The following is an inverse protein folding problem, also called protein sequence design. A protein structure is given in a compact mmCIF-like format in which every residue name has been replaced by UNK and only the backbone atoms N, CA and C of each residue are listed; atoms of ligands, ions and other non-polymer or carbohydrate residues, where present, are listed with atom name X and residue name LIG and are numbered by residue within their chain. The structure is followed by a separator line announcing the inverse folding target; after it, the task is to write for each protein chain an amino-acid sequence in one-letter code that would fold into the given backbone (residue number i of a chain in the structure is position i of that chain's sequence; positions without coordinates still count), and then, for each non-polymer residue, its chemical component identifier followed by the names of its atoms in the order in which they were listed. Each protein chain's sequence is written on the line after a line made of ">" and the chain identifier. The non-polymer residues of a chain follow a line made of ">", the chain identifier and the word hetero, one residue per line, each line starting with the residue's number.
data_IF_614019345793
#
_entry.id   IF_614019345793
#
_cell.length_a   1.000
_cell.length_b   1.000
_cell.length_c   1.000
_cell.angle_alpha   90.00
_cell.angle_beta   90.00
_cell.angle_gamma   90.00
#
_symmetry.space_group_name_H-M   'P 1'
#
loop_
_entity.id
_entity.type
_entity.pdbx_description
1 polymer ?
#
# COMPACT_ATOMS: atom_id res chain seq x y z
N UNK A 1 15.62 -0.15 -16.55
CA UNK A 1 14.50 -0.58 -15.79
C UNK A 1 13.56 1.28 -15.28
N UNK A 2 13.32 1.90 -16.03
CA UNK A 2 13.03 3.39 -15.29
C UNK A 2 11.73 2.33 -14.42
N UNK A 3 12.06 3.21 -12.82
CA UNK A 3 10.62 2.97 -11.84
C UNK A 3 9.36 3.32 -12.51
N UNK A 4 8.47 2.36 -12.61
CA UNK A 4 7.25 2.94 -13.13
C UNK A 4 6.65 4.03 -11.93
N UNK A 5 6.38 5.43 -12.12
CA UNK A 5 6.03 6.36 -11.11
C UNK A 5 4.75 6.28 -11.22
N UNK A 6 4.21 6.00 -10.12
CA UNK A 6 2.84 6.07 -10.02
C UNK A 6 2.21 6.97 -10.16
N UNK A 7 1.36 7.45 -10.78
CA UNK A 7 0.58 8.94 -10.85
C UNK A 7 -0.36 9.62 -10.43
N UNK A 8 0.09 10.51 -9.38
CA UNK A 8 -0.54 11.02 -8.34
C UNK A 8 -2.41 11.90 -8.81
N UNK A 9 -2.05 11.78 -9.97
CA UNK A 9 -3.23 12.48 -10.01
C UNK A 9 -4.67 11.61 -10.54
N UNK A 10 -5.56 11.17 -9.72
CA UNK A 10 -6.55 9.94 -10.65
C UNK A 10 -6.48 8.72 -9.67
N UNK A 11 -7.24 7.77 -10.43
CA UNK A 11 -7.88 6.55 -9.41
C UNK A 11 -6.86 5.73 -9.30
N UNK A 12 -6.67 4.97 -8.18
CA UNK A 12 -5.63 4.30 -7.93
C UNK A 12 -6.53 2.70 -7.75
N UNK A 13 -6.37 1.72 -8.54
CA UNK A 13 -7.20 0.50 -8.64
C UNK A 13 -5.83 -0.59 -7.44
N UNK A 14 -6.68 -0.75 -6.92
CA UNK A 14 -6.31 -1.54 -5.25
C UNK A 14 -6.84 -3.29 -5.61
N UNK A 15 -5.94 -3.93 -5.51
CA UNK A 15 -6.29 -5.37 -6.23
C UNK A 15 -6.02 -5.97 -4.09
N UNK A 16 -6.18 -7.42 -3.89
CA UNK A 16 -5.78 -8.08 -2.82
C UNK A 16 -4.49 -8.62 -3.30
N UNK A 17 -3.83 -9.23 -2.70
CA UNK A 17 -2.18 -9.74 -3.35
C UNK A 17 -2.56 -10.94 -2.65
N UNK A 18 -3.18 -12.09 -2.91
CA UNK A 18 -3.22 -13.66 -2.28
C UNK A 18 -1.72 -14.81 -2.39
N UNK A 19 -1.40 -14.77 -0.87
CA UNK A 19 -0.16 -15.74 -0.99
C UNK A 19 -0.78 -16.30 0.24
N UNK A 20 -0.82 -17.61 -0.03
CA UNK A 20 -1.26 -18.61 0.78
C UNK A 20 -0.17 -19.30 1.97
N UNK A 21 1.29 -19.31 1.80
CA UNK A 21 2.02 -19.23 2.42
C UNK A 21 2.40 -18.23 3.32
N UNK A 22 2.22 -16.95 3.22
CA UNK A 22 2.19 -15.53 4.10
C UNK A 22 1.01 -15.57 4.79
N UNK A 23 -0.46 -16.28 4.03
CA UNK A 23 -1.64 -15.91 4.74
C UNK A 23 -1.53 -16.54 5.71
N UNK A 24 -0.73 -18.09 6.17
CA UNK A 24 -1.09 -19.11 6.45
C UNK A 24 -0.12 -18.58 8.22
N UNK A 25 0.78 -17.91 7.72
CA UNK A 25 1.95 -17.76 9.19
C UNK A 25 2.34 -16.38 9.43
N UNK A 26 1.51 -15.66 8.60
CA UNK A 26 1.62 -13.69 9.31
C UNK A 26 0.54 -13.30 9.85
N UNK A 27 0.72 -11.84 10.02
CA UNK A 27 -0.14 -11.41 11.17
C UNK A 27 -0.72 -10.53 10.54
N UNK A 28 -2.04 -10.07 10.82
CA UNK A 28 -3.24 -9.09 10.40
C UNK A 28 -2.17 -8.32 10.05
N UNK A 29 -2.73 -7.25 8.95
CA UNK A 29 -2.77 -5.67 9.00
C UNK A 29 -2.83 -4.81 10.03
N UNK A 30 -4.31 -5.43 10.90
CA UNK A 30 -4.11 -4.67 12.12
C UNK A 30 -3.60 -5.48 13.31
N UNK A 31 -2.64 -5.99 13.41
CA UNK A 31 -2.37 -6.69 14.33
C UNK A 31 -1.34 -6.14 15.18
N UNK A 32 -0.82 -6.13 16.49
CA UNK A 32 -0.01 -5.39 17.10
C UNK A 32 1.76 -5.50 16.45
N UNK A 33 1.81 -6.67 16.00
CA UNK A 33 3.46 -6.93 15.73
C UNK A 33 3.33 -5.97 14.52
N UNK A 34 2.37 -5.86 13.51
CA UNK A 34 2.77 -4.66 12.43
C UNK A 34 2.73 -3.65 13.26
N UNK A 35 2.85 -2.81 14.20
CA UNK A 35 2.91 -1.46 14.41
C UNK A 35 4.61 -1.65 15.42
N UNK A 36 4.61 -3.08 15.90
CA UNK A 36 5.55 -3.47 16.41
C UNK A 36 7.83 -3.36 15.68
N UNK A 37 7.08 -4.19 14.87
CA UNK A 37 8.13 -4.41 13.96
C UNK A 37 7.85 -4.16 12.72
N UNK A 38 6.82 -4.00 11.68
CA UNK A 38 6.83 -3.49 10.23
C UNK A 38 7.07 -2.16 10.60
N UNK A 39 6.06 -1.37 11.92
CA UNK A 39 6.13 0.36 11.53
C UNK A 39 7.66 0.75 11.04
N UNK A 40 8.64 0.56 12.24
CA UNK A 40 9.82 1.17 12.20
C UNK A 40 10.58 0.41 10.42
N UNK A 41 10.50 -0.48 9.84
CA UNK A 41 10.57 -0.76 8.78
C UNK A 41 9.89 0.10 7.56
N UNK A 42 8.66 0.04 7.70
CA UNK A 42 8.18 0.71 6.28
C UNK A 42 7.78 2.80 6.89
N UNK A 43 8.22 2.76 8.50
CA UNK A 43 8.06 3.95 8.63
C UNK A 43 6.48 3.84 8.85
N UNK A 44 5.84 5.66 9.59
CA UNK A 44 4.61 5.92 9.73
C UNK A 44 3.91 5.52 8.79
N UNK A 45 4.34 6.78 8.01
CA UNK A 45 3.03 6.96 6.60
C UNK A 45 2.41 5.91 5.76
N UNK A 46 3.67 5.10 5.38
CA UNK A 46 3.72 3.72 4.78
C UNK A 46 2.80 2.87 5.39
N UNK A 47 2.86 2.98 6.54
CA UNK A 47 2.44 1.66 7.14
C UNK A 47 0.82 2.13 7.94
N UNK A 48 0.41 3.02 7.79
CA UNK A 48 -0.74 4.03 7.79
C UNK A 48 -1.75 3.64 6.71
N UNK A 49 -0.66 4.15 5.05
CA UNK A 49 -1.26 3.85 3.88
C UNK A 49 -1.58 2.08 3.55
N UNK A 50 -0.30 1.41 3.94
CA UNK A 50 -0.87 0.00 4.25
C UNK A 50 -2.22 -0.22 4.89
N UNK A 51 -2.35 -0.07 5.72
CA UNK A 51 -3.64 0.00 6.72
C UNK A 51 -4.84 0.38 5.67
N UNK A 52 -5.17 1.20 5.66
CA UNK A 52 -6.21 2.11 4.75
C UNK A 52 -6.83 1.22 3.56
N UNK A 53 -5.38 0.90 3.08
CA UNK A 53 -5.73 -0.25 1.52
C UNK A 53 -5.81 -1.36 1.72
N UNK A 54 -5.22 -1.97 2.77
CA UNK A 54 -5.91 -3.13 3.11
C UNK A 54 -7.36 -3.59 4.09
N UNK A 55 -7.62 -2.33 4.99
CA UNK A 55 -8.87 -2.10 5.37
C UNK A 55 -10.20 -2.08 4.03
N UNK A 56 -9.59 -1.43 2.99
CA UNK A 56 -10.65 -1.32 1.89
C UNK A 56 -11.02 -2.74 1.27
N UNK A 57 -9.67 -3.48 1.15
CA UNK A 57 -9.83 -4.70 0.68
C UNK A 57 -10.85 -5.94 1.37
N UNK A 58 -10.89 -5.85 2.61
CA UNK A 58 -11.53 -6.24 3.85
C UNK A 58 -13.19 -5.59 3.67
N UNK A 59 -13.80 -4.81 3.17
CA UNK A 59 -14.99 -4.28 2.55
C UNK A 59 -14.94 -4.75 1.43
N UNK A 60 -14.05 -4.89 0.45
CA UNK A 60 -14.23 -5.02 -1.21
C UNK A 60 -13.11 -6.32 -1.26
N UNK A 61 -13.42 -7.76 -1.45
CA UNK A 61 -12.37 -8.34 -0.95
C UNK A 61 -11.43 -8.88 -2.75
N UNK A 62 -12.48 -8.34 -3.88
CA UNK A 62 -12.50 -8.22 -5.17
C UNK A 62 -11.21 -7.21 -5.83
N UNK A 63 -11.28 -6.18 -4.82
CA UNK A 63 -10.42 -4.94 -5.36
C UNK A 63 -11.32 -4.33 -5.44
N UNK A 64 -10.95 -2.64 -5.31
CA UNK A 64 -12.19 -1.62 -5.62
C UNK A 64 -10.57 -0.18 -6.12
N UNK A 65 -11.30 0.83 -6.63
CA UNK A 65 -10.67 2.16 -6.76
C UNK A 65 -10.85 3.17 -5.76
N UNK A 66 -9.36 4.17 -5.28
CA UNK A 66 -9.96 4.88 -4.48
C UNK A 66 -8.92 5.93 -5.21
N UNK A 67 -9.41 7.07 -5.30
CA UNK A 67 -8.81 8.42 -5.49
C UNK A 67 -7.54 8.91 -4.77
N UNK A 68 -6.28 9.13 -5.63
CA UNK A 68 -4.84 9.25 -4.89
C UNK A 68 -5.09 10.51 -3.97
N UNK A 69 -5.83 11.07 -4.15
CA UNK A 69 -5.77 12.75 -3.54
C UNK A 69 -6.70 12.56 -2.08
N UNK A 70 -7.93 11.95 -2.18
CA UNK A 70 -8.41 11.19 -1.29
C UNK A 70 -7.37 10.51 -0.25
N UNK A 71 -7.03 9.43 -0.69
CA UNK A 71 -6.31 8.50 0.20
C UNK A 71 -5.21 9.80 1.03
N UNK A 72 -4.32 10.22 0.25
CA UNK A 72 -3.27 10.96 0.92
C UNK A 72 -4.25 12.19 2.14
N UNK A 73 -5.17 12.68 1.58
CA UNK A 73 -5.96 13.24 2.97
C UNK A 73 -6.16 12.59 3.95
N UNK A 74 -6.67 11.55 3.76
CA UNK A 74 -6.85 10.64 4.93
C UNK A 74 -6.17 10.42 5.85
N UNK A 75 -4.85 10.10 5.12
CA UNK A 75 -3.63 9.85 6.34
C UNK A 75 -3.09 11.13 6.77
N UNK A 76 -3.80 12.31 6.13
CA UNK A 76 -2.81 13.54 6.74
C UNK A 76 -1.37 14.02 6.31
N UNK A 77 -1.14 13.77 4.82
CA UNK A 77 -0.24 14.08 3.97
C UNK A 77 -0.63 14.79 2.36
N UNK A 78 0.36 15.63 2.50
CA UNK A 78 0.08 16.83 1.35
C UNK A 78 0.87 15.60 -0.46
N UNK A 79 -0.23 15.64 -1.34
CA UNK A 79 -0.31 15.00 -2.55
C UNK A 79 0.40 16.10 -3.69
N UNK A 80 1.52 16.27 -3.69
CA UNK A 80 1.76 17.07 -4.72
C UNK A 80 2.37 16.42 -5.79
N UNK A 81 2.31 17.42 -7.37
CA UNK A 81 2.80 16.47 -7.70
C UNK A 81 4.81 16.59 -7.75
N UNK A 82 5.65 16.02 -7.85
CA UNK A 82 7.18 16.09 -7.48
C UNK A 82 8.05 15.00 -6.83
N UNK A 83 9.11 14.81 -7.24
CA UNK A 83 9.66 14.20 -6.80
C UNK A 83 10.07 14.02 -5.32
N UNK A 84 9.33 15.01 -4.33
CA UNK A 84 9.99 15.03 -2.92
C UNK A 84 8.67 15.35 -1.77
N UNK A 85 7.43 14.62 -2.62
CA UNK A 85 6.07 14.24 -2.15
C UNK A 85 6.19 13.08 -0.87
N UNK A 86 5.75 13.10 0.57
CA UNK A 86 5.62 12.31 1.38
C UNK A 86 4.96 11.40 1.08
N UNK A 87 4.22 11.12 0.26
CA UNK A 87 2.92 10.35 -0.07
C UNK A 87 3.37 9.59 -0.77
N UNK A 88 3.91 10.08 -2.04
CA UNK A 88 4.63 9.41 -2.96
C UNK A 88 5.72 8.11 -2.53
N UNK A 89 6.55 8.68 -1.69
CA UNK A 89 7.78 8.44 -0.64
C UNK A 89 7.60 7.18 -0.02
N UNK A 90 5.68 7.34 0.60
CA UNK A 90 5.49 6.05 1.49
C UNK A 90 4.70 4.99 0.47
N UNK A 91 4.07 5.18 -0.66
CA UNK A 91 3.34 4.47 -1.64
C UNK A 91 4.88 3.62 -2.17
N UNK A 92 6.03 4.41 -2.49
CA UNK A 92 7.27 3.84 -3.08
C UNK A 92 7.96 2.97 -1.87
N UNK A 93 7.81 2.72 -0.75
CA UNK A 93 8.05 2.22 0.46
C UNK A 93 7.43 1.18 0.84
N UNK A 94 6.35 1.15 0.35
CA UNK A 94 5.42 0.27 0.03
C UNK A 94 5.24 -1.18 -0.64
N UNK A 95 6.25 -0.49 -1.89
CA UNK A 95 6.56 -1.25 -2.94
C UNK A 95 7.94 -1.46 -2.71
N UNK A 96 9.10 -1.31 -2.40
CA UNK A 96 10.77 -1.27 -1.71
C UNK A 96 10.26 -2.66 -0.93
N UNK A 97 9.69 -3.00 0.10
CA UNK A 97 9.50 -3.44 1.06
C UNK A 97 9.06 -4.60 0.97
N UNK A 98 7.83 -4.87 -0.16
CA UNK A 98 7.28 -6.06 -0.71
C UNK A 98 5.73 -5.76 -0.23
N UNK A 99 5.53 -5.17 0.59
CA UNK A 99 4.11 -4.95 0.78
C UNK A 99 2.76 -4.69 0.48
N UNK A 100 3.61 -4.21 -0.98
CA UNK A 100 2.68 -3.86 -1.95
C UNK A 100 3.66 -4.29 -3.60
N UNK A 101 2.74 -4.29 -4.66
CA UNK A 101 3.78 -4.53 -6.08
C UNK A 101 2.72 -3.73 -6.93
N UNK A 102 3.09 -2.94 -7.98
CA UNK A 102 2.99 -2.46 -9.11
C UNK A 102 1.90 -3.93 -10.30
N UNK A 103 1.09 -3.43 -10.69
CA UNK A 103 0.22 -4.81 -11.33
C UNK A 103 -0.75 -4.05 -12.75
N UNK A 104 -0.58 -4.48 -13.76
CA UNK A 104 -0.58 -3.88 -14.98
C UNK A 104 -1.97 -3.49 -14.54
N UNK A 105 -2.14 -2.82 -15.54
CA UNK A 105 -3.60 -1.98 -15.85
C UNK A 105 -4.06 -0.87 -16.94
N UNK A 106 -5.08 -0.97 -17.77
CA UNK A 106 -5.56 0.34 -18.57
C UNK A 106 -5.46 1.59 -18.00
N UNK A 107 -5.85 1.60 -16.57
CA UNK A 107 -5.29 3.45 -16.27
C UNK A 107 -4.19 3.85 -15.82
N UNK A 108 -2.92 2.82 -15.92
CA UNK A 108 -1.77 2.80 -15.89
C UNK A 108 -1.12 3.08 -14.23
N UNK A 109 -2.68 2.91 -13.05
CA UNK A 109 -2.62 3.29 -11.70
C UNK A 109 -3.04 1.43 -10.76
N UNK A 110 -2.48 1.03 -11.02
CA UNK A 110 -2.81 -0.52 -9.96
C UNK A 110 -1.45 -1.10 -9.22
N UNK A 111 -2.03 -0.79 -7.85
CA UNK A 111 -1.25 -2.13 -7.56
C UNK A 111 -1.77 -3.48 -6.47
N UNK A 112 -1.64 -4.43 -6.65
CA UNK A 112 -1.69 -5.30 -5.37
C UNK A 112 -1.25 -5.27 -4.15
N UNK A 113 -1.56 -5.11 -3.15
CA UNK A 113 -1.49 -4.96 -2.05
C UNK A 113 -1.63 -6.08 -0.66
N UNK A 114 -0.93 -6.36 0.12
CA UNK A 114 -1.25 -7.56 1.23
C UNK A 114 -2.14 -7.45 2.43
N UNK A 115 -3.00 -8.09 2.70
CA UNK A 115 -3.44 -8.26 3.87
C UNK A 115 -3.30 -8.84 5.08
N UNK A 116 -2.23 -9.35 4.82
CA UNK A 116 -1.49 -10.23 5.80
C UNK A 116 0.26 -9.97 5.74
N UNK A 117 0.86 -9.72 6.48
CA UNK A 117 2.51 -9.41 6.29
C UNK A 117 3.01 -10.44 7.20
N UNK A 118 4.46 -11.56 6.44
CA UNK A 118 5.09 -12.08 6.66
C UNK A 118 5.81 -11.56 8.13
N UNK A 119 6.40 -12.13 9.34
CA UNK A 119 7.32 -11.78 10.41
C UNK A 119 8.30 -11.98 9.92
N UNK A 120 8.99 -10.60 10.48
CA UNK A 120 10.87 -9.85 10.38
C UNK A 120 11.31 -11.07 10.38
N UNK A 121 12.09 -11.07 9.84
CA UNK A 121 13.66 -12.42 10.28
C UNK A 121 14.92 -11.18 10.50
#
# INVERSE_FOLDING_TARGET
>A
MKPSTLNTNGQLEVRPWSDPIIEANGFAIGDPYIEMFWLPVLGPTATWILRRLATGLEHEPQGYSIDMNELARCIGVACTEGRHNPFTRAMQRCIMFGVSHQVPSALNNAIAVRVVLPPIS
#
